data_IF_961155188852
#
_entry.id   IF_961155188852
#
_cell.length_a   1.000
_cell.length_b   1.000
_cell.length_c   1.000
_cell.angle_alpha   90.00
_cell.angle_beta   90.00
_cell.angle_gamma   90.00
#
_symmetry.space_group_name_H-M   'P 1'
#
loop_
_entity.id
_entity.type
_entity.pdbx_description
1 polymer ?
#
# COMPACT_ATOMS: atom_id res chain seq x y z
N UNK A 1 -19.34 -8.91 0.34
CA UNK A 1 -20.19 -9.56 -0.76
C UNK A 1 -19.04 -11.09 -1.36
N UNK A 2 -17.82 -11.15 -1.32
CA UNK A 2 -17.08 -12.37 -1.68
C UNK A 2 -17.69 -13.46 -0.93
N UNK A 3 -17.75 -12.74 0.45
CA UNK A 3 -18.18 -14.43 1.33
C UNK A 3 -19.53 -14.59 1.70
N UNK A 4 -20.62 -13.95 0.93
CA UNK A 4 -21.52 -14.15 0.20
C UNK A 4 -21.62 -14.92 -0.60
N UNK A 5 -20.69 -14.66 -1.80
CA UNK A 5 -20.83 -15.79 -2.88
C UNK A 5 -20.01 -16.77 -2.80
N UNK A 6 -19.40 -16.75 -2.06
CA UNK A 6 -18.90 -18.12 -1.73
C UNK A 6 -19.82 -19.18 -0.80
N UNK A 7 -20.07 -18.64 0.08
CA UNK A 7 -21.14 -19.37 0.78
C UNK A 7 -22.44 -20.06 0.01
N UNK A 8 -22.47 -19.11 -0.95
CA UNK A 8 -23.45 -19.05 -2.26
C UNK A 8 -22.72 -20.25 -3.68
N UNK A 9 -21.92 -19.98 -3.76
CA UNK A 9 -21.20 -21.08 -4.71
C UNK A 9 -21.20 -20.70 -5.51
N UNK A 10 -21.40 -18.95 -6.33
CA UNK A 10 -21.66 -18.22 -7.38
C UNK A 10 -20.63 -18.29 -7.92
N UNK A 11 -20.76 -18.04 -9.35
CA UNK A 11 -19.75 -18.31 -10.42
C UNK A 11 -20.09 -16.57 -10.83
N UNK A 12 -19.00 -15.85 -10.89
CA UNK A 12 -18.69 -14.27 -11.23
C UNK A 12 -18.33 -13.98 -12.24
N UNK A 13 -19.41 -12.97 -13.35
CA UNK A 13 -19.14 -12.97 -14.58
C UNK A 13 -17.46 -12.11 -14.72
N UNK A 14 -16.24 -12.62 -15.84
CA UNK A 14 -15.07 -12.13 -15.94
C UNK A 14 -14.97 -10.74 -15.53
N UNK A 15 -15.43 -10.16 -16.15
CA UNK A 15 -15.47 -8.63 -16.61
C UNK A 15 -16.39 -8.02 -15.12
N UNK A 16 -16.49 -8.84 -14.41
CA UNK A 16 -16.99 -7.91 -12.61
C UNK A 16 -15.71 -8.14 -11.88
N UNK A 17 -14.83 -9.69 -12.17
CA UNK A 17 -13.25 -9.59 -11.65
C UNK A 17 -12.62 -8.94 -12.18
N UNK A 18 -12.30 -8.81 -13.46
CA UNK A 18 -11.58 -7.65 -13.67
C UNK A 18 -11.83 -6.15 -13.03
N UNK A 19 -13.17 -5.60 -13.00
CA UNK A 19 -13.47 -4.64 -12.48
C UNK A 19 -13.41 -4.14 -11.12
N UNK A 20 -13.54 -5.10 -10.66
CA UNK A 20 -13.73 -5.31 -8.79
C UNK A 20 -11.76 -5.49 -8.43
N UNK A 21 -10.92 -6.52 -9.41
CA UNK A 21 -9.59 -6.13 -9.72
C UNK A 21 -8.97 -5.16 -9.78
N UNK A 22 -9.25 -4.15 -10.95
CA UNK A 22 -8.77 -2.84 -11.08
C UNK A 22 -9.22 -2.17 -9.73
N UNK A 23 -10.10 -2.20 -9.24
CA UNK A 23 -10.81 -1.43 -8.50
C UNK A 23 -9.61 -1.64 -6.96
N UNK A 24 -9.51 -2.96 -6.39
CA UNK A 24 -8.67 -2.95 -5.48
C UNK A 24 -7.31 -2.51 -5.86
N UNK A 25 -6.99 -2.75 -6.98
CA UNK A 25 -5.25 -2.74 -7.20
C UNK A 25 -4.99 -1.09 -7.44
N UNK A 26 -5.98 -0.46 -7.91
CA UNK A 26 -5.96 1.12 -8.15
C UNK A 26 -6.06 1.46 -6.49
N UNK A 27 -6.60 1.00 -5.56
CA UNK A 27 -6.33 1.49 -4.50
C UNK A 27 -5.37 1.22 -3.43
N UNK A 28 -4.98 0.03 -3.97
CA UNK A 28 -3.44 -0.24 -3.38
C UNK A 28 -2.64 0.43 -3.96
N UNK A 29 -2.36 1.11 -5.21
CA UNK A 29 -1.34 1.98 -5.53
C UNK A 29 -1.40 3.42 -5.09
N UNK A 30 -2.48 3.96 -5.42
CA UNK A 30 -3.18 4.93 -4.31
C UNK A 30 -2.56 5.18 -2.58
N UNK A 31 -3.05 3.90 -1.89
CA UNK A 31 -2.38 3.55 -0.60
C UNK A 31 -0.77 3.60 -0.67
N UNK A 32 -0.23 3.07 -1.33
CA UNK A 32 1.32 3.19 -1.50
C UNK A 32 1.89 4.44 -1.52
N UNK A 33 1.48 5.03 -2.38
CA UNK A 33 1.81 6.34 -3.06
C UNK A 33 1.73 7.55 -1.60
N UNK A 34 0.46 7.53 -0.86
CA UNK A 34 0.14 8.01 0.38
C UNK A 34 1.03 7.73 1.49
N UNK A 35 0.78 6.53 1.55
CA UNK A 35 1.89 5.76 2.89
C UNK A 35 3.54 6.14 2.70
N UNK A 36 4.01 6.21 1.49
CA UNK A 36 5.21 6.70 1.24
C UNK A 36 5.68 7.67 2.01
N UNK A 37 5.35 8.81 0.56
CA UNK A 37 4.94 10.03 0.62
C UNK A 37 4.56 10.52 2.02
N UNK A 38 3.62 10.57 1.54
CA UNK A 38 2.63 11.59 2.92
C UNK A 38 2.42 10.84 3.69
N UNK A 39 2.94 9.39 4.46
CA UNK A 39 2.86 9.19 6.19
C UNK A 39 4.18 9.37 6.21
N UNK A 40 5.01 8.52 5.75
CA UNK A 40 6.44 8.18 6.06
C UNK A 40 7.40 9.42 5.61
N UNK A 41 8.01 9.73 4.72
CA UNK A 41 8.31 10.59 3.90
C UNK A 41 9.40 11.84 4.90
N UNK A 42 8.25 12.13 5.89
CA UNK A 42 8.82 13.06 6.24
C UNK A 42 9.57 13.23 7.50
N UNK A 43 9.91 11.96 8.05
CA UNK A 43 10.38 11.24 8.86
C UNK A 43 11.98 11.28 8.23
N UNK A 44 12.13 11.15 7.12
CA UNK A 44 13.60 10.85 6.39
C UNK A 44 13.95 12.31 5.45
N UNK A 45 13.11 13.19 5.30
CA UNK A 45 13.24 13.92 4.43
C UNK A 45 13.08 15.46 4.99
N UNK A 46 14.19 16.03 4.88
CA UNK A 46 14.48 17.13 5.57
C UNK A 46 13.88 18.40 4.37
N UNK A 47 13.22 19.23 4.64
CA UNK A 47 12.76 19.90 3.09
C UNK A 47 13.60 21.44 3.68
N UNK A 48 13.91 21.93 5.40
CA UNK A 48 14.68 23.18 4.98
C UNK A 48 16.06 22.71 4.52
N UNK A 49 16.83 21.52 4.40
CA UNK A 49 18.14 21.70 4.09
C UNK A 49 17.81 21.50 2.59
N UNK A 50 16.31 21.03 2.01
CA UNK A 50 16.16 21.07 0.21
C UNK A 50 16.72 22.50 -0.32
N UNK A 51 16.38 23.59 0.54
CA UNK A 51 16.47 24.91 0.33
C UNK A 51 17.77 24.90 0.68
N UNK A 52 19.04 24.58 0.68
CA UNK A 52 20.21 24.35 0.69
C UNK A 52 20.90 24.08 -0.91
N UNK A 53 20.51 23.19 -1.48
CA UNK A 53 20.72 22.18 -2.81
C UNK A 53 20.66 22.85 -3.63
N UNK A 54 21.73 22.18 -4.64
CA UNK A 54 21.86 22.97 -5.85
C UNK A 54 21.29 22.53 -6.94
N UNK A 55 20.26 23.30 -7.68
CA UNK A 55 19.30 22.47 -8.89
C UNK A 55 19.62 21.85 -9.76
N UNK A 56 21.12 22.16 -10.34
CA UNK A 56 21.90 21.28 -11.36
C UNK A 56 22.37 20.00 -10.89
N UNK A 57 22.92 20.15 -9.62
CA UNK A 57 23.28 18.73 -9.05
C UNK A 57 22.41 17.92 -8.57
N UNK A 58 21.09 18.09 -8.24
CA UNK A 58 19.95 17.80 -7.99
C UNK A 58 19.57 16.75 -9.52
N UNK A 59 19.66 17.82 -10.68
CA UNK A 59 18.79 17.04 -11.77
C UNK A 59 20.04 16.14 -12.17
N UNK A 60 20.94 16.65 -12.21
CA UNK A 60 22.28 14.92 -13.03
C UNK A 60 22.08 14.16 -12.18
N UNK A 61 22.08 14.25 -10.87
CA UNK A 61 21.37 12.87 -9.42
C UNK A 61 20.44 12.17 -9.69
N UNK A 62 19.18 12.95 -10.12
CA UNK A 62 17.77 12.67 -10.18
C UNK A 62 18.07 11.83 -11.74
N UNK A 63 18.86 12.48 -12.87
CA UNK A 63 19.10 11.92 -14.59
C UNK A 63 20.16 10.86 -14.20
N UNK A 64 20.94 10.73 -13.28
CA UNK A 64 21.59 9.35 -13.23
C UNK A 64 21.19 8.30 -12.58
N UNK A 65 19.61 8.64 -12.07
CA UNK A 65 18.95 7.06 -11.15
C UNK A 65 17.95 6.89 -12.18
N UNK A 66 16.98 7.73 -12.64
CA UNK A 66 15.93 7.18 -13.56
C UNK A 66 15.92 8.28 -14.68
N UNK A 67 14.91 7.73 -15.77
CA UNK A 67 14.47 8.47 -16.79
C UNK A 67 13.02 9.18 -16.63
N UNK A 68 13.00 9.56 -15.25
CA UNK A 68 11.88 10.57 -15.11
C UNK A 68 11.51 11.86 -15.43
N UNK A 69 10.91 12.18 -16.35
CA UNK A 69 10.91 13.53 -17.08
C UNK A 69 10.78 14.87 -16.52
N UNK A 70 10.27 14.86 -15.17
CA UNK A 70 10.16 15.78 -14.41
C UNK A 70 11.58 16.48 -13.15
N UNK A 71 13.04 15.72 -14.16
CA UNK A 71 14.26 15.78 -13.15
C UNK A 71 15.10 16.60 -13.70
N UNK A 72 14.51 17.47 -14.63
CA UNK A 72 14.73 18.64 -15.13
C UNK A 72 15.67 19.59 -14.14
N UNK A 73 17.05 20.53 -14.44
CA UNK A 73 17.25 21.90 -13.68
C UNK A 73 16.54 22.59 -13.08
N UNK A 74 15.39 22.77 -14.65
CA UNK A 74 14.15 23.77 -14.29
C UNK A 74 12.90 23.75 -12.97
N UNK A 75 12.85 22.53 -13.30
CA UNK A 75 11.73 21.73 -12.53
C UNK A 75 11.98 22.44 -10.95
N UNK A 76 13.57 21.36 -10.59
CA UNK A 76 14.14 21.40 -9.28
C UNK A 76 14.41 23.16 -8.85
N UNK A 77 14.44 23.75 -9.85
CA UNK A 77 14.67 24.73 -9.61
C UNK A 77 13.55 26.00 -8.84
N UNK A 78 12.30 25.29 -9.66
CA UNK A 78 10.71 25.40 -9.60
C UNK A 78 10.31 25.31 -8.33
N UNK A 79 10.25 24.47 -7.88
CA UNK A 79 10.33 23.54 -6.53
C UNK A 79 11.07 24.64 -5.44
N UNK A 80 12.61 24.48 -5.17
CA UNK A 80 12.92 25.12 -4.57
C UNK A 80 12.42 26.81 -4.01
N UNK A 81 12.44 27.45 -5.27
CA UNK A 81 11.86 28.80 -5.10
C UNK A 81 10.22 28.61 -4.44
N UNK A 82 9.37 27.72 -4.86
CA UNK A 82 8.14 27.42 -4.00
C UNK A 82 8.56 27.13 -2.94
N UNK A 83 9.29 26.39 -2.16
CA UNK A 83 9.75 25.67 -0.78
C UNK A 83 10.15 27.14 -0.33
N UNK A 84 11.51 27.92 -0.80
CA UNK A 84 11.66 29.37 0.02
C UNK A 84 10.76 30.30 0.35
N UNK A 85 9.73 30.25 -0.10
CA UNK A 85 8.25 31.04 -0.29
C UNK A 85 7.69 30.58 0.39
N UNK A 86 7.70 29.49 1.06
CA UNK A 86 6.83 28.46 1.95
C UNK A 86 6.91 28.97 3.13
N UNK A 87 8.68 28.38 3.12
CA UNK A 87 8.82 28.45 4.78
C UNK A 87 9.35 29.95 5.10
N UNK A 88 9.66 30.62 4.41
CA UNK A 88 9.64 31.90 4.43
C UNK A 88 8.46 32.72 4.86
N UNK A 89 6.84 31.89 4.58
CA UNK A 89 5.51 32.54 5.41
C UNK A 89 5.30 32.09 6.49
N UNK A 90 6.09 31.23 7.16
CA UNK A 90 6.13 30.33 8.63
C UNK A 90 5.36 29.56 8.68
N UNK A 91 4.27 29.52 7.66
CA UNK A 91 3.14 28.80 7.72
C UNK A 91 3.20 27.42 7.58
N UNK A 92 3.70 26.98 8.26
CA UNK A 92 4.91 25.59 7.63
C UNK A 92 3.52 24.18 7.64
N UNK A 93 2.33 24.38 8.04
CA UNK A 93 1.22 23.31 8.07
C UNK A 93 1.68 22.06 8.52
N UNK A 94 1.84 20.77 7.62
CA UNK A 94 2.11 19.67 8.13
C UNK A 94 3.50 19.25 8.06
N UNK A 95 4.18 20.37 7.94
CA UNK A 95 5.65 20.35 7.87
C UNK A 95 6.26 20.84 8.63
N UNK A 96 5.19 21.35 10.14
CA UNK A 96 6.12 21.89 11.41
C UNK A 96 6.17 20.65 12.28
N UNK A 97 6.53 19.40 11.99
CA UNK A 97 6.67 18.64 12.67
C UNK A 97 8.02 18.71 13.74
N UNK A 98 9.11 19.69 13.56
CA UNK A 98 10.40 19.95 14.24
C UNK A 98 11.33 18.92 13.73
N UNK A 99 11.44 18.48 12.93
CA UNK A 99 12.40 17.45 12.65
C UNK A 99 13.40 17.67 12.15
N UNK A 100 13.29 18.65 11.58
CA UNK A 100 14.64 19.37 10.81
C UNK A 100 15.70 19.76 10.95
N UNK A 101 16.72 19.51 10.74
CA UNK A 101 18.21 19.50 11.01
C UNK A 101 18.69 18.58 12.26
N UNK A 102 17.60 17.31 12.75
CA UNK A 102 18.07 16.44 13.21
C UNK A 102 18.86 16.22 12.74
N UNK A 103 19.97 15.48 13.81
CA UNK A 103 21.78 14.96 13.27
C UNK A 103 21.56 13.53 13.02
N UNK A 104 20.03 12.62 13.10
CA UNK A 104 19.84 11.34 12.96
C UNK A 104 19.28 11.32 11.14
N UNK A 105 18.87 12.81 10.48
CA UNK A 105 18.70 13.13 9.23
C UNK A 105 20.29 12.94 8.13
N UNK A 106 20.14 11.51 7.36
CA UNK A 106 21.01 11.56 6.73
C UNK A 106 21.40 12.35 5.41
N UNK A 107 20.11 12.47 4.42
CA UNK A 107 19.77 12.79 2.99
C UNK A 107 20.84 14.46 2.73
N UNK A 108 21.63 14.38 1.52
CA UNK A 108 22.05 15.20 1.62
C UNK A 108 21.34 16.53 0.88
N UNK A 109 21.23 17.57 0.77
CA UNK A 109 20.28 18.82 -0.09
C UNK A 109 19.95 18.26 -1.07
N UNK A 110 20.58 17.73 -2.27
CA UNK A 110 20.27 17.88 -3.75
C UNK A 110 19.00 16.08 -3.16
N UNK A 111 19.62 15.15 -2.53
CA UNK A 111 18.23 14.31 -2.72
C UNK A 111 17.20 14.61 -1.71
N UNK A 112 17.59 15.71 -1.06
CA UNK A 112 16.20 16.00 0.05
C UNK A 112 15.48 16.66 -1.39
N UNK A 113 15.83 17.91 -2.20
CA UNK A 113 14.93 18.56 -3.03
C UNK A 113 14.70 17.90 -4.46
N UNK A 114 15.06 16.52 -4.62
CA UNK A 114 14.93 15.24 -5.30
C UNK A 114 13.26 14.86 -4.48
N UNK A 115 13.34 14.22 -3.41
CA UNK A 115 12.49 13.73 -2.90
C UNK A 115 11.39 14.87 -2.41
N UNK A 116 11.54 15.94 -2.03
CA UNK A 116 10.49 16.80 -2.24
C UNK A 116 10.05 17.50 -2.96
N UNK A 117 10.31 17.64 -4.32
CA UNK A 117 10.05 17.58 -5.50
C UNK A 117 8.85 16.48 -5.89
N UNK A 118 9.66 15.08 -5.62
CA UNK A 118 8.70 13.70 -5.40
C UNK A 118 7.25 13.82 -4.71
N UNK A 119 7.31 14.52 -3.88
CA UNK A 119 6.39 14.58 -2.77
C UNK A 119 5.35 15.10 -3.15
N UNK A 120 5.90 16.56 -3.77
CA UNK A 120 4.62 17.40 -4.47
C UNK A 120 4.02 16.23 -5.73
N UNK A 121 4.81 15.74 -6.69
CA UNK A 121 4.60 15.35 -7.57
C UNK A 121 3.32 13.93 -6.81
N UNK A 122 3.70 13.36 -5.60
CA UNK A 122 3.12 12.68 -5.26
C UNK A 122 1.25 12.59 -4.80
N UNK A 123 1.17 14.00 -4.97
CA UNK A 123 0.26 14.63 -4.49
C UNK A 123 -1.34 14.47 -5.59
N UNK A 124 -0.90 14.67 -6.64
CA UNK A 124 -0.98 15.01 -8.13
C UNK A 124 -1.46 13.51 -8.47
N UNK A 125 -0.56 12.43 -8.55
CA UNK A 125 -0.45 11.10 -8.97
C UNK A 125 -1.38 9.73 -8.03
N UNK A 126 -1.83 10.49 -6.80
CA UNK A 126 -2.29 9.89 -5.65
C UNK A 126 -4.03 9.98 -6.07
N UNK A 127 -4.30 11.48 -6.64
CA UNK A 127 -5.55 11.86 -7.38
C UNK A 127 -5.76 11.19 -8.53
N UNK A 128 -4.54 11.09 -9.67
CA UNK A 128 -4.87 10.17 -11.02
C UNK A 128 -5.21 8.71 -10.62
N UNK A 129 -4.63 8.18 -9.82
CA UNK A 129 -5.00 6.87 -9.94
C UNK A 129 -6.73 6.55 -9.16
N UNK A 130 -6.77 7.07 -7.89
CA UNK A 130 -8.20 7.25 -7.47
C UNK A 130 -9.04 8.07 -8.58
N UNK A 131 -8.99 8.43 -9.23
CA UNK A 131 -9.85 8.26 -10.47
C UNK A 131 -10.56 6.78 -11.24
N UNK A 132 -9.47 6.08 -11.39
CA UNK A 132 -9.79 4.88 -11.80
C UNK A 132 -11.22 4.22 -10.71
N UNK A 133 -10.48 4.43 -9.42
CA UNK A 133 -11.85 3.79 -8.31
C UNK A 133 -12.64 5.02 -8.73
N UNK A 134 -13.16 5.80 -8.68
CA UNK A 134 -14.19 6.93 -9.13
C UNK A 134 -15.22 6.36 -10.47
N UNK A 135 -14.30 6.12 -11.36
CA UNK A 135 -15.24 5.93 -12.65
C UNK A 135 -15.83 4.30 -12.87
N UNK A 136 -15.13 3.58 -12.15
CA UNK A 136 -15.22 2.41 -11.72
C UNK A 136 -16.00 1.63 -11.03
N UNK A 137 -16.00 2.29 -9.65
CA UNK A 137 -17.05 2.22 -8.10
C UNK A 137 -18.07 3.23 -8.00
N UNK A 138 -17.80 4.45 -8.97
CA UNK A 138 -19.40 5.24 -8.89
C UNK A 138 -19.02 6.44 -8.25
N UNK A 139 -17.80 5.97 -6.83
CA UNK A 139 -17.18 7.26 -6.24
C UNK A 139 -15.87 6.21 -5.05
N UNK A 140 -15.34 7.53 -4.57
CA UNK A 140 -14.30 7.24 -3.61
C UNK A 140 -14.41 8.20 -2.45
N UNK A 141 -14.14 7.74 -1.80
CA UNK A 141 -14.26 6.18 -0.56
C UNK A 141 -15.17 5.26 -1.02
N UNK A 142 -15.64 3.56 -0.27
CA UNK A 142 -16.54 3.38 -0.33
C UNK A 142 -17.50 3.53 -1.68
N UNK A 143 -17.15 2.38 -2.66
CA UNK A 143 -17.37 2.21 -3.92
C UNK A 143 -18.92 1.71 -3.60
N UNK A 144 -19.62 2.02 -4.93
CA UNK A 144 -21.06 1.90 -4.96
C UNK A 144 -21.80 0.51 -6.00
N UNK A 145 -20.91 -0.33 -6.81
CA UNK A 145 -20.96 -1.05 -7.54
C UNK A 145 -21.07 -2.50 -7.90
N UNK A 146 -20.57 -2.74 -5.88
CA UNK A 146 -20.73 -3.86 -5.65
C UNK A 146 -21.78 -4.39 -5.50
N UNK A 147 -22.03 -5.53 -5.92
CA UNK A 147 -23.07 -6.48 -5.75
C UNK A 147 -23.03 -8.34 -6.02
N UNK A 148 -23.83 -9.02 -5.26
CA UNK A 148 -23.58 -10.06 -4.51
C UNK A 148 -24.05 -10.66 -6.20
N UNK A 149 -23.01 -11.79 -6.93
CA UNK A 149 -23.34 -12.13 -8.34
C UNK A 149 -21.93 -11.38 -9.33
N UNK A 150 -21.50 -10.09 -9.05
CA UNK A 150 -20.96 -9.08 -9.88
C UNK A 150 -20.80 -7.41 -9.42
N UNK A 151 -20.61 -6.66 -10.16
CA UNK A 151 -20.78 -5.33 -10.19
C UNK A 151 -21.87 -4.76 -10.69
N UNK A 152 -22.23 -3.11 -10.60
CA UNK A 152 -23.53 -2.94 -11.79
C UNK A 152 -22.79 -1.79 -12.64
N UNK A 153 -21.85 -2.32 -12.87
CA UNK A 153 -21.31 -1.38 -13.92
C UNK A 153 -21.99 -2.05 -15.52
N UNK A 154 -22.68 -0.69 -16.47
CA UNK A 154 -23.39 -1.14 -17.55
C UNK A 154 -21.87 -1.30 -18.52
N UNK A 155 -21.50 -2.39 -18.95
CA UNK A 155 -20.44 -2.57 -20.28
C UNK A 155 -21.48 -2.48 -21.24
N UNK A 156 -21.18 -0.99 -22.32
CA UNK A 156 -21.62 -0.99 -23.76
C UNK A 156 -20.66 0.06 -24.65
N UNK A 157 -19.84 -0.63 -25.59
CA UNK A 157 -18.76 0.13 -26.48
C UNK A 157 -19.26 1.31 -26.82
N UNK A 158 -20.99 1.52 -27.49
CA UNK A 158 -20.94 2.42 -27.88
C UNK A 158 -22.08 3.30 -28.13
N UNK A 159 -22.46 3.06 -26.05
CA UNK A 159 -23.59 4.04 -25.09
C UNK A 159 -22.05 4.90 -24.27
N UNK A 160 -22.10 6.42 -24.31
CA UNK A 160 -21.59 6.91 -23.81
C UNK A 160 -21.54 7.23 -22.20
N UNK A 161 -22.85 6.89 -21.63
CA UNK A 161 -23.22 6.53 -20.39
C UNK A 161 -23.10 5.40 -19.76
N UNK A 162 -22.33 4.57 -20.28
CA UNK A 162 -21.74 3.34 -19.87
C UNK A 162 -20.11 2.85 -19.85
N UNK A 163 -19.40 2.02 -19.51
CA UNK A 163 -18.26 1.90 -19.41
C UNK A 163 -18.16 1.66 -21.26
N UNK A 164 -17.74 2.47 -21.99
CA UNK A 164 -17.32 2.11 -23.18
C UNK A 164 -16.05 2.48 -23.62
N UNK A 165 -15.06 2.16 -24.93
CA UNK A 165 -14.02 2.29 -25.06
C UNK A 165 -13.48 3.42 -24.47
N UNK A 166 -13.39 4.73 -24.79
CA UNK A 166 -13.14 6.15 -24.65
C UNK A 166 -13.04 6.14 -23.15
N UNK A 167 -14.19 5.49 -21.96
CA UNK A 167 -13.60 5.64 -20.56
C UNK A 167 -12.79 4.22 -20.20
N UNK A 168 -12.46 3.22 -21.14
CA UNK A 168 -11.66 2.38 -21.08
C UNK A 168 -9.86 2.54 -21.29
N UNK A 169 -10.27 3.38 -22.24
CA UNK A 169 -9.21 4.21 -22.87
C UNK A 169 -8.72 5.35 -21.83
N UNK A 170 -9.27 6.40 -21.19
CA UNK A 170 -8.71 6.96 -20.04
C UNK A 170 -8.10 6.30 -18.85
N UNK A 171 -8.74 5.60 -18.71
CA UNK A 171 -8.50 4.53 -17.32
C UNK A 171 -7.51 4.16 -18.07
N UNK A 172 -7.14 3.51 -18.75
CA UNK A 172 -5.68 2.94 -19.16
C UNK A 172 -4.40 4.31 -19.18
N UNK A 173 -4.59 5.56 -19.61
CA UNK A 173 -4.19 6.77 -19.58
C UNK A 173 -3.53 6.51 -18.22
N UNK A 174 -4.61 7.02 -17.14
CA UNK A 174 -4.49 7.03 -16.11
C UNK A 174 -3.60 6.17 -15.12
N UNK A 175 -3.90 4.59 -15.78
CA UNK A 175 -2.78 4.25 -15.47
C UNK A 175 -1.43 3.74 -15.88
N UNK A 176 -1.51 4.14 -16.56
CA UNK A 176 -0.11 4.35 -17.79
C UNK A 176 0.73 5.15 -16.97
N UNK A 177 0.03 6.66 -16.73
CA UNK A 177 0.87 7.48 -15.90
C UNK A 177 1.17 7.21 -14.62
N UNK A 178 0.34 7.02 -13.82
CA UNK A 178 0.94 6.36 -12.51
C UNK A 178 2.15 5.51 -12.17
N UNK A 179 1.50 4.53 -13.47
CA UNK A 179 2.96 3.81 -13.28
C UNK A 179 4.18 3.92 -13.85
N UNK A 180 4.18 5.17 -14.43
CA UNK A 180 5.43 5.59 -14.86
C UNK A 180 5.98 6.43 -13.48
N UNK A 181 5.30 7.49 -12.87
CA UNK A 181 5.86 7.94 -11.95
C UNK A 181 6.23 6.78 -10.69
N UNK A 182 5.58 5.61 -9.94
CA UNK A 182 6.02 4.55 -9.51
C UNK A 182 7.20 3.93 -9.71
N UNK A 183 7.44 3.79 -11.35
CA UNK A 183 8.46 3.05 -11.76
C UNK A 183 9.88 3.69 -11.55
N UNK A 184 9.37 5.44 -11.92
CA UNK A 184 10.69 6.34 -12.33
C UNK A 184 10.93 6.86 -11.17
N UNK A 185 10.04 7.53 -10.06
CA UNK A 185 10.55 7.84 -9.10
C UNK A 185 10.44 7.43 -8.02
N UNK A 186 9.15 6.91 -7.57
CA UNK A 186 8.84 6.19 -6.34
C UNK A 186 10.16 4.98 -5.84
N UNK A 187 10.12 4.12 -7.12
CA UNK A 187 10.69 2.97 -6.54
C UNK A 187 12.20 3.49 -6.25
N UNK A 188 12.74 4.79 -6.80
CA UNK A 188 14.09 5.11 -6.60
C UNK A 188 13.95 5.67 -5.72
N UNK A 189 13.51 6.96 -4.96
CA UNK A 189 12.87 7.00 -3.64
C UNK A 189 13.04 6.07 -2.55
N UNK A 190 12.30 5.06 -2.89
CA UNK A 190 12.16 4.19 -1.59
C UNK A 190 13.62 3.11 -1.60
N UNK A 191 14.26 2.91 -2.93
CA UNK A 191 15.23 2.51 -3.28
C UNK A 191 16.48 3.10 -1.97
N UNK A 192 16.62 4.60 -2.83
CA UNK A 192 17.57 5.15 -2.27
C UNK A 192 17.31 5.89 -0.45
N UNK A 193 16.73 5.92 0.06
CA UNK A 193 16.13 6.33 1.55
C UNK A 193 16.81 4.76 2.25
N UNK A 194 16.36 3.67 1.68
CA UNK A 194 16.52 2.83 2.33
C UNK A 194 18.34 1.99 2.59
N UNK A 195 18.85 2.93 1.55
CA UNK A 195 20.34 2.60 0.73
C UNK A 195 20.91 3.89 2.31
N UNK A 196 20.11 4.87 2.38
CA UNK A 196 21.13 5.74 3.20
C UNK A 196 20.51 5.85 4.84
N UNK A 197 19.42 4.67 5.04
CA UNK A 197 19.10 4.26 6.43
C UNK A 197 18.96 2.82 6.99
N UNK A 198 20.10 2.19 5.81
CA UNK A 198 20.39 1.10 6.29
C UNK A 198 20.84 0.44 7.72
N UNK A 199 21.19 1.15 8.34
CA UNK A 199 21.60 1.05 10.14
C UNK A 199 20.33 0.81 10.65
N UNK A 200 19.18 1.28 10.14
CA UNK A 200 17.94 1.43 10.71
C UNK A 200 16.87 0.13 10.48
N UNK A 201 17.38 -0.55 9.80
CA UNK A 201 17.13 -1.37 9.11
C UNK A 201 16.19 -2.77 10.59
N UNK A 202 16.78 -2.36 11.40
CA UNK A 202 16.55 -3.40 12.57
C UNK A 202 15.53 -2.81 13.37
N UNK A 203 15.57 -1.65 13.46
CA UNK A 203 14.19 -0.85 14.01
C UNK A 203 12.95 -1.30 13.30
N UNK A 204 11.68 -1.30 14.36
CA UNK A 204 10.25 -1.96 14.02
C UNK A 204 10.76 -3.14 13.28
N UNK A 205 11.65 -4.17 13.40
CA UNK A 205 12.09 -5.37 12.95
C UNK A 205 10.66 -6.40 13.45
N UNK A 206 9.87 -6.92 12.67
CA UNK A 206 8.58 -7.64 12.92
C UNK A 206 9.15 -9.35 13.06
N UNK A 207 8.14 -10.34 12.90
CA UNK A 207 8.25 -11.21 12.61
C UNK A 207 8.99 -11.76 11.37
N UNK A 208 10.03 -13.32 10.74
CA UNK A 208 9.89 -13.21 9.46
C UNK A 208 9.62 -14.77 9.34
N UNK A 209 8.08 -14.45 9.30
CA UNK A 209 7.50 -15.60 8.74
C UNK A 209 6.59 -14.93 8.49
N UNK A 210 6.46 -14.88 6.97
CA UNK A 210 5.25 -14.46 5.97
C UNK A 210 4.60 -15.47 5.78
N UNK A 211 2.88 -14.83 5.78
CA UNK A 211 1.86 -15.85 5.45
C UNK A 211 0.89 -14.40 4.30
N UNK A 212 0.56 -15.08 3.29
CA UNK A 212 -0.33 -14.49 2.17
C UNK A 212 -1.57 -15.14 1.34
N UNK A 213 -2.13 -15.28 1.72
CA UNK A 213 -3.46 -15.32 0.74
C UNK A 213 -3.86 -15.01 -0.21
N UNK A 214 -4.33 -16.34 -1.87
CA UNK A 214 -4.34 -15.59 -2.82
C UNK A 214 -5.09 -14.61 -3.03
N UNK A 215 -4.96 -13.62 -3.93
CA UNK A 215 -6.19 -12.95 -4.01
C UNK A 215 -6.39 -12.27 -5.77
N UNK A 216 -7.34 -11.49 -6.23
CA UNK A 216 -7.41 -11.19 -7.59
C UNK A 216 -7.59 -12.59 -8.28
N UNK A 217 -8.49 -12.89 -8.18
CA UNK A 217 -9.89 -13.53 -9.24
C UNK A 217 -9.39 -13.22 -10.53
N UNK A 218 -8.77 -14.46 -11.11
CA UNK A 218 -8.58 -13.96 -12.83
C UNK A 218 -9.35 -14.90 -14.02
N UNK A 219 -10.49 -15.57 -13.20
CA UNK A 219 -11.60 -16.79 -13.63
C UNK A 219 -13.01 -16.45 -13.08
N UNK A 220 -14.21 -16.62 -13.89
CA UNK A 220 -15.54 -16.86 -12.92
C UNK A 220 -15.85 -17.68 -11.18
N UNK A 221 -14.73 -18.62 -11.09
CA UNK A 221 -14.94 -19.50 -9.95
C UNK A 221 -14.27 -18.92 -8.31
N UNK A 222 -13.06 -17.95 -9.19
CA UNK A 222 -12.21 -17.59 -8.30
C UNK A 222 -11.26 -18.33 -8.01
N UNK A 223 -10.87 -19.94 -8.80
CA UNK A 223 -9.62 -20.53 -8.58
C UNK A 223 -8.20 -20.08 -9.06
N UNK A 224 -8.08 -19.55 -10.02
CA UNK A 224 -6.87 -18.60 -10.77
C UNK A 224 -6.41 -17.39 -10.19
N UNK A 225 -5.53 -16.74 -9.54
CA UNK A 225 -5.51 -15.67 -9.13
C UNK A 225 -4.08 -15.16 -9.69
N UNK A 226 -4.19 -13.51 -9.57
CA UNK A 226 -2.80 -13.34 -10.11
C UNK A 226 -2.14 -12.57 -8.66
N UNK A 227 -2.40 -12.17 -7.74
CA UNK A 227 -1.47 -12.46 -6.62
C UNK A 227 -1.83 -13.86 -6.28
N UNK A 228 -0.49 -14.86 -6.34
CA UNK A 228 -0.45 -16.02 -5.60
C UNK A 228 0.02 -16.33 -4.01
N UNK A 229 -0.71 -16.79 -2.71
CA UNK A 229 -1.05 -17.18 -1.63
C UNK A 229 0.25 -18.06 -1.63
N UNK A 230 0.67 -17.77 -0.23
CA UNK A 230 2.17 -18.93 0.06
C UNK A 230 2.63 -18.40 1.50
N UNK A 231 3.00 -19.12 1.85
CA UNK A 231 4.33 -19.29 3.22
C UNK A 231 5.33 -19.13 3.34
N UNK A 232 6.09 -18.38 3.50
CA UNK A 232 7.83 -18.35 3.99
C UNK A 232 7.88 -18.20 5.60
N UNK A 233 8.93 -18.90 5.54
CA UNK A 233 9.49 -19.23 7.02
C UNK A 233 11.05 -18.64 7.27
N UNK A 234 11.31 -17.75 8.21
CA UNK A 234 12.29 -16.81 8.70
C UNK A 234 12.89 -16.26 7.48
N UNK A 235 11.98 -15.31 6.43
CA UNK A 235 12.83 -15.18 5.55
C UNK A 235 13.31 -15.34 4.63
N UNK A 236 13.28 -17.03 4.67
CA UNK A 236 13.92 -17.75 3.68
C UNK A 236 13.06 -17.94 2.45
N UNK A 237 13.13 -16.75 0.98
CA UNK A 237 12.44 -17.67 -0.07
C UNK A 237 12.83 -18.73 -0.42
N UNK A 238 13.53 -19.83 0.15
CA UNK A 238 13.47 -21.51 -0.59
C UNK A 238 12.70 -22.22 0.08
N UNK A 239 11.90 -21.71 1.25
CA UNK A 239 11.63 -22.21 2.18
C UNK A 239 9.64 -22.18 1.77
N UNK A 240 9.55 -21.38 0.43
CA UNK A 240 8.52 -20.83 -0.32
C UNK A 240 7.35 -22.42 -0.19
N UNK A 241 6.00 -22.10 0.48
CA UNK A 241 5.12 -22.94 0.29
C UNK A 241 3.63 -22.31 -0.36
N UNK A 242 2.98 -22.83 -1.54
CA UNK A 242 2.37 -22.39 -2.21
C UNK A 242 0.86 -22.56 -1.68
N UNK A 243 0.15 -21.82 -1.46
CA UNK A 243 -1.29 -21.61 -0.37
C UNK A 243 -2.49 -21.22 -2.01
N UNK A 244 -3.03 -22.21 -1.98
CA UNK A 244 -4.10 -21.89 -3.57
C UNK A 244 -5.36 -21.42 -2.92
N UNK A 245 -5.62 -21.39 -2.23
CA UNK A 245 -7.35 -21.52 -1.59
C UNK A 245 -7.32 -21.27 0.13
N UNK A 246 -8.61 -20.76 0.51
CA UNK A 246 -8.73 -20.82 1.68
C UNK A 246 -8.75 -21.99 2.23
N UNK A 247 -9.36 -23.78 1.67
CA UNK A 247 -9.54 -24.48 1.71
C UNK A 247 -8.48 -25.60 1.67
N UNK A 248 -6.90 -25.17 1.58
CA UNK A 248 -5.71 -25.22 1.47
C UNK A 248 -5.55 -26.36 2.82
N UNK A 249 -5.32 -27.55 2.77
CA UNK A 249 -5.00 -28.15 4.27
C UNK A 249 -3.84 -27.42 5.23
N UNK A 250 -3.25 -27.00 4.08
CA UNK A 250 -1.79 -26.10 4.81
C UNK A 250 -2.21 -25.17 5.03
N UNK A 251 -2.61 -24.29 4.69
CA UNK A 251 -3.36 -22.98 5.29
C UNK A 251 -4.37 -23.30 6.52
N UNK A 252 -5.68 -24.40 6.74
CA UNK A 252 -6.39 -24.39 7.15
C UNK A 252 -5.98 -25.03 8.52
N UNK A 253 -5.27 -26.05 8.51
CA UNK A 253 -4.75 -27.01 9.34
C UNK A 253 -3.77 -25.94 10.48
N UNK A 254 -2.72 -25.47 9.59
CA UNK A 254 -1.85 -24.02 10.25
C UNK A 254 -2.16 -22.86 10.76
N UNK A 255 -3.44 -22.47 10.99
CA UNK A 255 -3.90 -21.37 11.52
C UNK A 255 -3.91 -21.28 12.64
N UNK A 256 -3.86 -20.42 13.67
CA UNK A 256 -4.22 -20.79 15.09
C UNK A 256 -4.19 -19.24 15.44
N UNK A 257 -5.08 -18.75 16.79
CA UNK A 257 -5.38 -17.19 17.31
C UNK A 257 -5.09 -17.79 18.45
N UNK A 258 -3.74 -16.84 19.27
CA UNK A 258 -3.47 -16.66 20.53
C UNK A 258 -4.39 -15.68 21.19
N UNK A 259 -4.94 -15.91 22.45
CA UNK A 259 -5.66 -14.57 22.86
C UNK A 259 -5.04 -14.71 24.57
N UNK A 260 -3.67 -15.28 24.79
CA UNK A 260 -2.75 -14.76 25.59
C UNK A 260 -2.21 -13.21 26.15
N UNK A 261 -2.52 -12.21 25.28
CA UNK A 261 -2.68 -11.06 25.41
C UNK A 261 -4.05 -10.52 25.35
N UNK A 262 -5.07 -11.04 25.04
CA UNK A 262 -6.10 -10.25 24.88
C UNK A 262 -7.29 -10.63 25.70
N UNK A 263 -7.96 -10.06 25.67
CA UNK A 263 -9.50 -9.58 26.69
C UNK A 263 -10.56 -10.68 26.34
N UNK A 264 -10.48 -11.97 25.96
CA UNK A 264 -11.08 -12.95 26.06
C UNK A 264 -11.31 -13.89 26.97
N UNK A 265 -12.06 -14.82 27.20
CA UNK A 265 -12.10 -15.90 28.22
C UNK A 265 -11.50 -17.05 27.64
N UNK A 266 -11.06 -18.36 28.20
CA UNK A 266 -10.26 -19.05 28.09
C UNK A 266 -8.75 -19.06 27.70
N UNK A 267 -8.90 -20.22 27.71
CA UNK A 267 -6.98 -20.30 27.27
C UNK A 267 -6.24 -21.23 26.09
N UNK A 268 -7.01 -20.75 25.05
CA UNK A 268 -6.80 -21.23 23.96
C UNK A 268 -6.01 -20.67 22.75
N UNK A 269 -5.37 -21.61 21.56
CA UNK A 269 -4.58 -21.47 20.95
C UNK A 269 -5.09 -22.13 19.79
N UNK A 270 -6.32 -22.11 18.69
CA UNK A 270 -6.83 -23.47 18.34
C UNK A 270 -7.57 -22.34 16.93
N UNK A 271 -7.99 -23.00 16.26
CA UNK A 271 -8.23 -22.36 14.49
C UNK A 271 -9.52 -21.30 15.07
N UNK A 272 -9.81 -20.00 14.74
CA UNK A 272 -10.74 -19.45 14.41
C UNK A 272 -11.97 -20.12 14.27
N UNK A 273 -12.15 -21.11 13.66
CA UNK A 273 -13.83 -21.99 13.13
C UNK A 273 -13.74 -22.68 14.34
N UNK A 274 -12.84 -23.02 15.80
CA UNK A 274 -13.10 -24.22 16.60
C UNK A 274 -13.53 -23.50 18.01
N UNK A 275 -13.59 -22.11 17.69
CA UNK A 275 -13.65 -21.46 19.36
C UNK A 275 -14.83 -20.20 19.07
N UNK A 276 -15.68 -20.25 19.74
CA UNK A 276 -16.25 -19.35 20.05
C UNK A 276 -15.27 -17.30 20.75
N UNK A 277 -15.95 -16.24 20.06
CA UNK A 277 -14.91 -15.30 20.60
C UNK A 277 -16.00 -14.91 21.46
N UNK A 278 -15.35 -15.16 22.97
CA UNK A 278 -16.71 -14.54 24.74
C UNK A 278 -15.19 -13.69 25.18
N UNK A 279 -15.63 -12.07 24.93
CA UNK A 279 -14.88 -10.82 25.91
C UNK A 279 -14.67 -10.83 27.06
N UNK A 280 -14.17 -10.69 27.74
CA UNK A 280 -13.82 -10.40 28.99
C UNK A 280 -12.96 -9.29 29.07
N UNK A 281 -13.60 -8.08 29.75
CA UNK A 281 -12.21 -7.05 29.59
C UNK A 281 -11.92 -7.12 31.49
N UNK A 282 -10.49 -7.29 31.53
CA UNK A 282 -9.87 -7.32 33.05
C UNK A 282 -9.37 -5.93 33.53
N UNK A 283 -9.23 -5.15 32.50
CA UNK A 283 -7.93 -3.73 32.93
C UNK A 283 -6.95 -4.00 31.74
N UNK A 284 -6.43 -3.08 31.72
CA UNK A 284 -5.13 -2.90 30.61
C UNK A 284 -3.63 -3.11 31.69
N UNK A 285 -3.38 -4.34 31.79
CA UNK A 285 -2.21 -5.20 32.23
C UNK A 285 -1.04 -5.38 31.31
N UNK A 286 0.06 -4.27 30.97
CA UNK A 286 1.02 -4.37 30.00
C UNK A 286 1.86 -5.96 29.98
N UNK A 287 1.97 -6.57 31.22
CA UNK A 287 2.66 -7.53 30.72
C UNK A 287 1.69 -8.78 30.83
N UNK A 288 0.30 -8.92 30.87
CA UNK A 288 -0.44 -9.17 30.56
C UNK A 288 -1.49 -9.66 29.66
N UNK A 289 -2.77 -8.60 30.23
CA UNK A 289 -3.97 -8.29 28.91
C UNK A 289 -3.81 -6.92 28.64
N UNK A 290 -3.48 -6.61 27.85
CA UNK A 290 -3.75 -5.18 26.90
C UNK A 290 -4.47 -5.21 25.15
N UNK A 291 -4.73 -6.02 24.99
CA UNK A 291 -5.42 -5.85 23.66
C UNK A 291 -6.47 -6.74 23.20
N UNK A 292 -7.52 -6.14 22.46
CA UNK A 292 -8.33 -7.38 22.03
C UNK A 292 -7.88 -7.78 20.36
N UNK A 293 -7.09 -7.67 20.33
CA UNK A 293 -6.24 -8.42 19.16
C UNK A 293 -5.86 -9.34 19.71
N UNK A 294 -6.50 -10.68 18.28
CA UNK A 294 -6.14 -12.23 18.67
C UNK A 294 -4.63 -11.79 17.66
N UNK A 295 -4.11 -12.87 18.68
CA UNK A 295 -2.34 -12.73 18.03
C UNK A 295 -2.57 -14.23 16.79
N UNK A 296 -2.58 -14.51 15.78
CA UNK A 296 -2.57 -15.55 14.73
C UNK A 296 -1.23 -15.72 14.66
N UNK A 297 -0.98 -17.26 14.66
CA UNK A 297 0.06 -18.23 14.80
C UNK A 297 -0.29 -19.01 13.41
N UNK A 298 0.92 -19.24 13.12
CA UNK A 298 0.95 -20.20 11.80
C UNK A 298 1.94 -21.44 12.01
N UNK A 299 1.58 -22.81 12.02
CA UNK A 299 2.06 -23.98 12.73
C UNK A 299 2.88 -23.41 14.23
N UNK A 300 2.29 -22.74 15.12
CA UNK A 300 2.95 -22.30 16.26
C UNK A 300 3.47 -21.18 16.06
N UNK A 301 4.20 -21.10 15.17
CA UNK A 301 5.12 -19.09 15.16
C UNK A 301 4.13 -18.07 14.73
N UNK A 302 4.66 -17.18 15.14
CA UNK A 302 3.91 -15.77 15.14
C UNK A 302 4.57 -15.67 13.33
N UNK A 303 3.27 -15.30 12.46
CA UNK A 303 3.27 -15.12 10.99
C UNK A 303 2.91 -13.43 11.00
N UNK A 304 3.55 -12.61 10.31
CA UNK A 304 2.91 -11.10 9.27
C UNK A 304 2.53 -11.79 8.30
N UNK A 305 1.04 -11.21 8.13
CA UNK A 305 -0.28 -11.49 7.14
C UNK A 305 -0.36 -10.19 5.95
#
# INVERSE_FOLDING_TARGET
VRSVENALNLEIPLNAQFIRNLIITAHGVHDHIVHFYHLAALDWVDIVSALKADPKKTSQLAESLSSWDQNSTKHFKEVQEKLKTFVGSGQLGIYANGYWGHPAMKLSPEVNLMATSHYLQALHFQRRINMVVSILGGKTPHIQNLAVGGVANAINPENQSTLNMERLYYIKTLIDEVGSFVKNAMLVDVAGVAAFYADWTGYGKGVTNYLSVPDLPMDTKGTTFALPGGYIANGDLGSFKPIKSFNDAFFKDGVKESIKHSWYKGDWNKHPWDETTDPNYTGMQYDDKYSWVKAPTFYGKPAQV
#
